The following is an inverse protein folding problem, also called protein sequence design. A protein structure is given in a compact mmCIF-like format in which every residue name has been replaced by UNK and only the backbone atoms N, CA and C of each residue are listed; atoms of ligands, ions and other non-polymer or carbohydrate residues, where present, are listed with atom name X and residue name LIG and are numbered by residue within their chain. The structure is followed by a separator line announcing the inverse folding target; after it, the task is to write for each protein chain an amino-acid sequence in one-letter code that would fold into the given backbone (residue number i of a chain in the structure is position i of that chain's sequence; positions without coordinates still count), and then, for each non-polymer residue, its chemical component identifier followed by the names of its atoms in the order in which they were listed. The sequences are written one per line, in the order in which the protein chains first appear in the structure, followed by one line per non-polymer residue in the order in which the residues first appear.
data_IF_951916151181
#
_entry.id   IF_951916151181
#
_cell.length_a   1.000
_cell.length_b   1.000
_cell.length_c   1.000
_cell.angle_alpha   90.00
_cell.angle_beta   90.00
_cell.angle_gamma   90.00
#
_symmetry.space_group_name_H-M   'P 1'
#
loop_
_entity.id
_entity.type
_entity.pdbx_description
1 polymer ?
#
# COMPACT_ATOMS: atom_id res chain seq x y z
N UNK A 1 23.99 19.90 6.72
CA UNK A 1 22.89 19.38 6.71
C UNK A 1 22.62 18.19 5.22
N UNK A 2 22.50 17.18 5.65
CA UNK A 2 21.35 16.44 4.32
C UNK A 2 20.28 16.99 4.20
N UNK A 3 19.52 17.45 2.95
CA UNK A 3 17.92 18.08 2.75
C UNK A 3 17.65 16.95 2.61
N UNK A 4 16.30 16.58 3.04
CA UNK A 4 15.48 15.48 2.72
C UNK A 4 15.23 15.98 1.70
N UNK A 5 15.40 14.69 0.89
CA UNK A 5 14.99 14.61 -0.78
C UNK A 5 13.65 14.33 -1.12
N UNK A 6 12.46 14.41 -0.37
CA UNK A 6 11.29 14.16 -0.42
C UNK A 6 10.69 15.74 -0.09
N UNK A 7 11.28 16.63 0.65
CA UNK A 7 10.86 17.59 1.19
C UNK A 7 9.70 18.37 0.07
N UNK A 8 10.76 18.61 -1.18
CA UNK A 8 10.30 19.22 -2.23
C UNK A 8 8.48 19.08 -2.48
N UNK A 9 8.21 17.62 -2.43
CA UNK A 9 6.60 17.25 -2.68
C UNK A 9 5.72 17.59 -1.91
N UNK A 10 6.39 18.05 -0.96
CA UNK A 10 4.97 19.11 0.12
C UNK A 10 5.18 20.55 -0.53
N UNK A 11 5.75 21.11 -1.76
CA UNK A 11 5.71 22.50 -2.23
C UNK A 11 4.58 22.02 -3.25
N UNK A 12 4.29 20.67 -3.57
CA UNK A 12 3.45 20.51 -5.02
C UNK A 12 1.95 21.38 -4.62
N UNK A 13 1.36 21.50 -5.57
CA UNK A 13 0.16 22.02 -5.54
C UNK A 13 -0.85 20.93 -4.54
N UNK A 14 -1.13 21.39 -3.72
CA UNK A 14 -2.07 20.71 -2.80
C UNK A 14 -2.02 19.15 -2.50
N UNK A 15 -0.68 19.18 -1.99
CA UNK A 15 -0.02 17.77 -1.87
C UNK A 15 -0.12 18.10 -0.17
N UNK A 16 0.28 18.65 0.59
CA UNK A 16 0.30 18.85 1.97
C UNK A 16 -0.80 19.31 2.25
N UNK A 17 -2.08 19.84 2.04
CA UNK A 17 -2.88 20.06 2.35
C UNK A 17 -3.81 18.50 2.14
N UNK A 18 -3.41 17.90 1.15
CA UNK A 18 -4.44 16.38 0.60
C UNK A 18 -4.02 15.46 1.41
N UNK A 19 -3.00 15.16 2.33
CA UNK A 19 -2.08 14.34 2.94
C UNK A 19 -2.66 14.66 4.44
N UNK A 20 -2.87 16.03 5.07
CA UNK A 20 -3.49 16.00 6.22
C UNK A 20 -5.13 16.04 6.39
N UNK A 21 -5.84 15.93 4.82
CA UNK A 21 -6.80 15.11 5.22
C UNK A 21 -6.57 13.25 5.26
N UNK A 22 -5.83 12.94 5.01
CA UNK A 22 -6.28 11.56 4.77
C UNK A 22 -5.45 11.44 6.20
N UNK A 23 -4.47 12.18 7.05
CA UNK A 23 -4.59 12.00 8.64
C UNK A 23 -5.59 11.91 9.20
N UNK A 24 -6.08 13.06 8.98
CA UNK A 24 -7.40 13.80 9.88
C UNK A 24 -8.85 12.37 9.85
N UNK A 25 -9.00 12.19 8.57
CA UNK A 25 -10.07 10.94 8.46
C UNK A 25 -9.47 9.85 8.82
N UNK A 26 -8.43 9.04 8.57
CA UNK A 26 -7.86 7.81 9.48
C UNK A 26 -7.66 8.24 11.07
N UNK A 27 -7.60 9.24 11.65
CA UNK A 27 -7.19 9.70 13.16
C UNK A 27 -8.81 9.44 13.59
N UNK A 28 -9.52 10.37 12.86
CA UNK A 28 -11.37 9.94 13.19
C UNK A 28 -11.89 8.29 13.16
N UNK A 29 -11.79 7.19 12.11
CA UNK A 29 -11.96 6.07 11.40
C UNK A 29 -11.16 5.58 12.95
N UNK A 30 -9.91 5.26 13.49
CA UNK A 30 -9.24 5.03 14.76
C UNK A 30 -10.01 5.21 16.03
N UNK A 31 -10.78 6.61 15.96
CA UNK A 31 -11.30 7.03 17.42
C UNK A 31 -12.26 6.93 16.92
N UNK A 32 -13.06 5.91 16.30
CA UNK A 32 -14.70 5.60 16.29
C UNK A 32 -14.91 4.45 17.35
N UNK A 33 -16.03 4.87 18.05
CA UNK A 33 -16.29 4.09 19.05
C UNK A 33 -16.01 2.19 19.12
N UNK A 34 -16.77 1.83 17.50
CA UNK A 34 -16.61 0.66 17.64
C UNK A 34 -14.79 0.34 17.29
N UNK A 35 -14.42 1.14 16.76
CA UNK A 35 -12.73 0.92 16.47
C UNK A 35 -11.57 0.57 17.70
N UNK A 36 -12.53 1.46 18.69
CA UNK A 36 -11.65 2.07 20.26
C UNK A 36 -11.43 0.64 20.35
N UNK A 37 -12.08 -0.97 20.71
CA UNK A 37 -12.03 -1.63 21.48
C UNK A 37 -12.52 -3.19 20.23
N UNK A 38 -13.09 -2.91 19.63
CA UNK A 38 -13.63 -3.92 18.24
C UNK A 38 -12.46 -3.82 16.66
N UNK A 39 -11.44 -2.82 16.99
CA UNK A 39 -10.94 -2.94 16.00
C UNK A 39 -9.93 -4.10 15.24
N UNK A 40 -10.07 -5.39 15.69
CA UNK A 40 -9.80 -6.54 14.74
C UNK A 40 -10.95 -7.27 14.17
N UNK A 41 -11.60 -7.06 14.04
CA UNK A 41 -12.86 -7.62 13.59
C UNK A 41 -13.22 -5.81 12.08
N UNK A 42 -12.71 -5.21 11.97
CA UNK A 42 -12.89 -3.97 11.47
C UNK A 42 -11.30 -4.21 10.74
N UNK A 43 -10.70 -4.53 10.81
CA UNK A 43 -9.15 -4.78 10.17
C UNK A 43 -9.41 -5.95 9.41
N UNK A 44 -9.93 -7.04 9.70
CA UNK A 44 -10.30 -7.88 8.91
C UNK A 44 -11.02 -7.66 7.91
N UNK A 45 -12.01 -7.40 7.98
CA UNK A 45 -12.75 -6.94 6.73
C UNK A 45 -12.33 -6.03 5.71
N UNK A 46 -11.59 -5.31 6.34
CA UNK A 46 -10.71 -4.32 5.39
C UNK A 46 -9.67 -4.82 5.01
N UNK A 47 -9.02 -5.96 5.89
CA UNK A 47 -8.00 -6.64 5.07
C UNK A 47 -8.46 -7.21 3.89
N UNK A 48 -9.49 -7.96 3.95
CA UNK A 48 -10.44 -9.05 2.75
C UNK A 48 -10.56 -8.54 1.70
N UNK A 49 -11.25 -6.78 2.12
CA UNK A 49 -11.91 -5.80 0.93
C UNK A 49 -10.61 -5.12 0.08
N UNK A 50 -9.30 -4.94 0.28
CA UNK A 50 -7.94 -4.79 0.31
C UNK A 50 -7.82 -6.09 -0.70
N UNK A 51 -7.31 -6.84 -0.12
CA UNK A 51 -6.86 -8.07 -0.88
C UNK A 51 -7.68 -8.34 -2.44
N UNK A 52 -9.19 -8.32 -1.86
CA UNK A 52 -10.04 -8.81 -3.06
C UNK A 52 -9.63 -7.52 -4.30
N UNK A 53 -9.72 -6.12 -4.00
CA UNK A 53 -9.21 -4.86 -4.67
C UNK A 53 -8.53 -5.09 -5.25
N UNK A 54 -6.93 -5.54 -4.95
CA UNK A 54 -5.80 -5.42 -5.23
C UNK A 54 -5.65 -6.62 -6.24
N UNK A 55 -6.66 -7.92 -6.00
CA UNK A 55 -6.02 -9.21 -6.94
C UNK A 55 -6.61 -8.97 -7.97
N UNK A 56 -7.95 -8.05 -8.09
CA UNK A 56 -8.85 -7.75 -9.43
C UNK A 56 -8.25 -6.32 -10.00
N UNK A 57 -7.38 -6.01 -9.69
CA UNK A 57 -6.36 -4.63 -10.45
C UNK A 57 -5.71 -5.44 -11.04
N UNK A 58 -5.16 -6.67 -10.63
CA UNK A 58 -3.59 -7.72 -11.11
C UNK A 58 -4.12 -8.59 -12.16
N UNK A 59 -5.50 -8.48 -12.35
CA UNK A 59 -6.16 -9.37 -13.02
C UNK A 59 -6.93 -10.62 -12.88
N UNK A 60 -7.25 -10.64 -11.27
CA UNK A 60 -7.33 -11.98 -10.64
C UNK A 60 -9.35 -11.82 -10.51
N UNK A 61 -9.67 -12.57 -9.91
CA UNK A 61 -11.44 -12.41 -10.49
C UNK A 61 -12.33 -11.25 -10.05
N UNK A 62 -13.22 -11.17 -10.33
CA UNK A 62 -14.36 -9.69 -9.96
C UNK A 62 -15.17 -10.16 -8.92
N UNK A 63 -15.63 -11.65 -9.48
CA UNK A 63 -16.40 -12.48 -8.67
C UNK A 63 -15.99 -13.13 -7.32
N UNK A 64 -17.29 -13.66 -6.70
CA UNK A 64 -16.87 -13.95 -5.24
C UNK A 64 -17.05 -15.74 -4.83
N UNK A 65 -17.13 -16.43 -5.85
CA UNK A 65 -16.98 -17.57 -6.22
C UNK A 65 -16.53 -18.57 -5.36
N UNK A 66 -16.55 -20.14 -5.91
CA UNK A 66 -15.58 -21.15 -5.88
C UNK A 66 -14.58 -21.34 -6.48
N UNK A 67 -14.42 -20.48 -7.81
CA UNK A 67 -13.21 -20.15 -8.52
C UNK A 67 -12.31 -19.15 -7.99
N UNK A 68 -12.82 -17.72 -7.43
CA UNK A 68 -11.89 -17.10 -6.94
C UNK A 68 -11.37 -17.46 -5.95
N UNK A 69 -12.08 -18.27 -4.83
CA UNK A 69 -11.04 -19.21 -4.08
C UNK A 69 -10.15 -19.76 -4.06
N UNK A 70 -9.63 -20.65 -5.34
CA UNK A 70 -8.48 -21.05 -6.16
C UNK A 70 -7.35 -20.30 -7.16
N UNK A 71 -7.49 -18.61 -6.92
CA UNK A 71 -7.13 -18.26 -7.89
C UNK A 71 -5.94 -17.63 -7.35
N UNK A 72 -4.54 -17.96 -7.75
CA UNK A 72 -3.26 -17.31 -7.28
C UNK A 72 -2.89 -16.28 -6.89
N UNK A 73 -3.61 -15.00 -7.56
CA UNK A 73 -3.67 -13.58 -7.75
C UNK A 73 -4.35 -13.14 -6.55
N UNK A 74 -5.27 -13.86 -6.07
CA UNK A 74 -6.63 -13.55 -5.06
C UNK A 74 -5.76 -14.21 -3.73
N UNK A 75 -5.45 -15.38 -3.77
CA UNK A 75 -4.72 -15.78 -3.08
C UNK A 75 -3.39 -15.01 -2.21
N UNK A 76 -2.20 -14.99 -3.57
CA UNK A 76 -1.42 -13.92 -3.15
C UNK A 76 -1.82 -12.32 -2.11
N UNK A 77 -2.49 -12.10 -2.95
CA UNK A 77 -3.06 -10.73 -2.21
C UNK A 77 -3.47 -11.19 -0.77
N UNK A 78 -4.37 -11.96 -0.68
CA UNK A 78 -4.65 -12.18 0.72
C UNK A 78 -3.42 -12.77 1.86
N UNK A 79 -3.00 -13.53 1.21
CA UNK A 79 -1.53 -14.11 1.94
C UNK A 79 -0.55 -12.67 2.55
N UNK A 80 -0.46 -11.45 1.43
CA UNK A 80 -0.22 -10.59 1.76
C UNK A 80 -1.17 -9.63 2.98
N UNK A 81 -2.13 -9.78 2.46
CA UNK A 81 -2.94 -8.50 3.67
C UNK A 81 -2.61 -9.47 4.96
N UNK A 82 -3.25 -10.37 5.11
CA UNK A 82 -2.90 -10.87 6.54
C UNK A 82 -1.82 -10.89 7.01
N UNK A 83 -0.63 -11.08 5.97
CA UNK A 83 0.83 -10.77 6.85
C UNK A 83 1.24 -9.43 7.20
N UNK A 84 -0.07 -8.39 6.80
CA UNK A 84 0.06 -6.76 7.51
C UNK A 84 -0.30 -6.96 9.18
N UNK A 85 -1.06 -7.75 9.20
CA UNK A 85 -1.56 -7.38 10.55
C UNK A 85 -0.74 -7.76 11.46
N UNK A 86 -0.25 -7.20 12.64
CA UNK A 86 0.45 -6.59 13.08
C UNK A 86 1.42 -8.46 14.17
N UNK A 87 1.96 -8.58 14.68
CA UNK A 87 2.87 -8.96 15.55
C UNK A 87 4.08 -9.07 15.91
N UNK A 88 4.38 -10.31 17.04
CA UNK A 88 6.21 -9.81 17.06
C UNK A 88 6.46 -10.75 15.34
N UNK A 89 7.68 -10.32 15.35
CA UNK A 89 8.58 -10.60 14.05
C UNK A 89 7.51 -10.06 12.74
N UNK A 90 6.26 -9.48 13.18
CA UNK A 90 5.63 -8.99 11.79
C UNK A 90 6.56 -8.25 10.95
N UNK A 91 6.32 -8.65 9.14
CA UNK A 91 6.38 -8.10 8.61
C UNK A 91 6.63 -5.73 8.69
N UNK A 92 6.21 -5.54 9.80
CA UNK A 92 5.94 -4.23 10.09
C UNK A 92 6.85 -4.01 10.48
N UNK A 93 7.74 -4.74 11.95
CA UNK A 93 8.92 -4.53 12.63
C UNK A 93 9.82 -4.73 11.41
N UNK A 94 10.08 -5.98 10.60
CA UNK A 94 10.95 -5.84 9.49
C UNK A 94 11.08 -4.74 8.38
N UNK A 95 9.65 -4.01 8.17
CA UNK A 95 10.03 -3.27 7.48
C UNK A 95 10.94 -1.61 8.30
N UNK A 96 10.77 -1.43 9.34
CA UNK A 96 11.38 -1.02 10.22
C UNK A 96 12.95 -0.79 9.90
N UNK A 97 13.19 -2.24 10.13
CA UNK A 97 14.89 -2.49 9.51
C UNK A 97 15.72 -2.76 8.58
N UNK A 98 14.92 -3.71 8.21
CA UNK A 98 15.22 -3.77 6.95
C UNK A 98 14.34 -4.40 5.31
N UNK A 99 13.91 -2.91 4.77
CA UNK A 99 12.61 -2.72 4.17
C UNK A 99 12.79 -3.74 3.10
N UNK A 100 14.20 -4.24 2.14
CA UNK A 100 14.39 -4.84 0.85
C UNK A 100 13.80 -6.03 1.37
N UNK A 101 14.16 -6.57 2.87
CA UNK A 101 13.85 -7.92 3.21
C UNK A 101 12.28 -7.59 3.63
N UNK A 102 11.52 -6.95 3.47
CA UNK A 102 10.11 -6.98 3.64
C UNK A 102 9.26 -7.16 2.36
N UNK A 103 10.13 -6.28 1.21
CA UNK A 103 9.95 -6.50 0.31
C UNK A 103 9.93 -7.97 -0.98
N UNK A 104 11.55 -8.52 -0.22
CA UNK A 104 11.18 -9.87 -0.67
C UNK A 104 10.20 -10.60 0.10
N UNK A 105 9.51 -10.66 1.70
CA UNK A 105 8.95 -11.45 1.89
C UNK A 105 7.73 -10.80 1.43
N UNK A 106 6.69 -10.06 1.17
CA UNK A 106 5.88 -9.20 0.56
C UNK A 106 5.58 -10.25 -0.75
N UNK A 107 6.49 -10.78 -2.05
CA UNK A 107 6.75 -10.92 -2.99
C UNK A 107 6.29 -12.42 -2.63
N UNK A 108 7.14 -12.95 -1.81
CA UNK A 108 7.24 -14.55 -1.83
C UNK A 108 5.60 -14.62 -1.27
N UNK A 109 4.98 -13.84 -0.45
CA UNK A 109 3.49 -14.27 -0.60
C UNK A 109 2.68 -13.68 -1.55
N UNK A 110 2.93 -12.96 -2.05
CA UNK A 110 2.09 -12.87 -3.28
C UNK A 110 2.31 -13.35 -4.74
N UNK A 111 3.70 -14.00 -4.94
CA UNK A 111 3.61 -15.04 -5.65
C UNK A 111 4.16 -16.19 -5.57
N UNK A 112 3.96 -17.01 -4.36
CA UNK A 112 3.75 -18.27 -4.22
C UNK A 112 3.28 -19.27 -5.31
N UNK A 113 1.82 -19.09 -5.54
CA UNK A 113 1.34 -19.71 -6.97
C UNK A 113 1.39 -19.33 -8.29
N UNK A 114 2.57 -18.31 -8.43
CA UNK A 114 2.72 -17.83 -9.49
C UNK A 114 4.46 -17.74 -10.48
N UNK A 115 4.94 -17.98 -9.70
CA UNK A 115 6.48 -18.39 -10.01
C UNK A 115 7.09 -19.41 -9.30
N UNK A 116 8.02 -20.01 -9.50
CA UNK A 116 8.96 -21.08 -9.12
C UNK A 116 9.79 -20.39 -7.87
N UNK A 117 10.27 -20.86 -7.41
CA UNK A 117 10.75 -21.00 -5.97
C UNK A 117 11.93 -19.83 -6.13
N UNK A 118 12.91 -20.24 -7.42
CA UNK A 118 14.04 -19.32 -7.54
C UNK A 118 13.93 -18.13 -7.67
N UNK A 119 12.83 -17.81 -8.19
CA UNK A 119 12.59 -16.43 -8.38
C UNK A 119 11.79 -15.74 -7.12
N UNK A 120 11.25 -16.50 -6.04
CA UNK A 120 10.52 -16.15 -5.03
C UNK A 120 11.54 -14.74 -4.03
N UNK A 121 11.10 -13.61 -4.34
CA UNK A 121 11.88 -12.66 -3.36
C UNK A 121 12.97 -12.26 -3.77
N UNK A 122 13.13 -12.42 -5.06
CA UNK A 122 14.40 -11.89 -6.14
C UNK A 122 14.22 -11.09 -6.65
N UNK A 123 14.78 -9.53 -6.94
CA UNK A 123 14.22 -8.85 -7.87
C UNK A 123 15.64 -9.36 -8.63
N UNK A 124 15.07 -9.37 -9.97
CA UNK A 124 14.99 -9.23 -11.76
C UNK A 124 15.63 -8.25 -12.39
N UNK A 125 15.44 -6.93 -12.00
CA UNK A 125 15.95 -5.63 -12.81
C UNK A 125 17.08 -5.53 -13.29
N UNK A 126 18.37 -5.95 -12.49
CA UNK A 126 19.96 -5.65 -12.64
C UNK A 126 20.29 -4.72 -11.45
N UNK A 127 21.17 -4.06 -11.72
CA UNK A 127 22.29 -3.13 -10.97
C UNK A 127 21.35 -1.60 -11.15
N UNK A 128 20.71 -1.05 -11.99
CA UNK A 128 19.63 0.04 -11.33
C UNK A 128 18.20 -0.17 -11.17
N UNK A 129 17.54 -1.15 -10.63
CA UNK A 129 16.63 -1.82 -9.68
C UNK A 129 17.17 -1.38 -8.33
N UNK A 130 17.91 -2.72 -8.58
CA UNK A 130 18.79 -2.65 -6.89
C UNK A 130 18.93 -1.23 -6.25
N UNK A 131 19.61 -0.57 -7.12
CA UNK A 131 20.51 0.75 -6.61
C UNK A 131 19.06 1.50 -5.90
N UNK A 132 17.83 1.60 -7.09
CA UNK A 132 16.55 2.83 -6.99
C UNK A 132 16.09 1.62 -5.43
N UNK A 133 16.08 0.34 -5.38
CA UNK A 133 15.57 -0.12 -4.03
C UNK A 133 16.09 0.09 -2.94
N UNK A 134 17.48 0.30 -2.98
CA UNK A 134 18.53 0.36 -1.63
C UNK A 134 17.78 2.32 -1.39
N UNK A 135 17.95 3.02 -2.27
CA UNK A 135 17.54 4.71 -2.37
C UNK A 135 16.24 4.23 -1.06
N UNK A 136 14.85 3.77 -2.11
CA UNK A 136 13.66 3.20 -1.21
C UNK A 136 14.09 2.87 -0.01
N UNK A 137 14.96 1.70 -0.10
CA UNK A 137 15.51 1.56 1.86
C UNK A 137 15.40 2.16 3.19
N UNK A 138 16.80 3.20 2.12
CA UNK A 138 17.31 4.63 2.68
C UNK A 138 16.15 5.49 3.36
N UNK A 139 15.33 5.93 2.53
CA UNK A 139 14.05 6.58 2.80
C UNK A 139 13.40 6.03 3.99
N UNK A 140 12.97 4.71 4.05
CA UNK A 140 12.39 4.34 4.76
C UNK A 140 13.08 4.12 5.96
N UNK A 141 14.08 4.15 6.08
CA UNK A 141 15.00 3.90 7.89
C UNK A 141 15.00 5.22 8.26
N UNK A 142 14.70 6.30 7.65
CA UNK A 142 15.03 7.52 8.33
C UNK A 142 15.46 8.82 7.99
N UNK A 143 15.86 8.14 6.07
CA UNK A 143 15.89 9.44 5.18
C UNK A 143 15.28 10.06 4.48
N UNK A 144 13.55 10.50 5.38
CA UNK A 144 12.66 11.44 5.07
C UNK A 144 11.87 11.70 6.20
N UNK A 145 11.47 12.73 6.23
CA UNK A 145 10.40 12.98 7.02
C UNK A 145 9.40 13.65 7.14
N UNK A 146 9.29 13.42 5.12
CA UNK A 146 7.94 13.98 4.92
C UNK A 146 6.33 13.15 5.13
N UNK A 147 5.60 13.55 5.50
CA UNK A 147 3.82 12.79 6.25
C UNK A 147 3.83 11.68 5.38
N UNK A 148 3.23 10.44 5.95
CA UNK A 148 3.35 9.36 6.20
C UNK A 148 2.45 9.10 4.53
N UNK A 149 1.34 9.74 3.91
CA UNK A 149 0.96 9.52 3.02
C UNK A 149 1.33 9.97 1.79
N UNK A 150 2.42 10.84 1.74
CA UNK A 150 2.84 11.12 0.75
C UNK A 150 4.72 10.16 0.39
N UNK A 151 4.75 9.72 1.45
CA UNK A 151 6.02 8.93 1.71
C UNK A 151 5.05 7.28 0.76
N UNK A 152 4.29 6.60 1.79
CA UNK A 152 3.30 6.16 0.76
C UNK A 152 2.99 5.73 -0.13
N UNK A 153 2.63 6.99 -1.06
CA UNK A 153 2.65 7.48 -2.20
C UNK A 153 3.77 7.28 -3.39
N UNK A 154 5.05 7.54 -2.90
CA UNK A 154 6.20 7.23 -3.55
C UNK A 154 6.44 5.90 -3.59
N UNK A 155 6.59 5.21 -2.31
CA UNK A 155 6.92 3.83 -1.98
C UNK A 155 5.79 2.93 -3.24
N UNK A 156 4.65 3.48 -3.24
CA UNK A 156 3.68 2.47 -4.13
C UNK A 156 3.78 2.98 -5.58
N UNK A 157 4.28 4.17 -5.86
CA UNK A 157 4.50 4.35 -7.47
C UNK A 157 6.02 4.14 -8.15
N UNK A 158 7.41 4.37 -7.01
CA UNK A 158 8.75 3.40 -7.33
C UNK A 158 8.37 1.94 -7.64
N UNK A 159 7.89 1.07 -6.37
CA UNK A 159 7.42 0.13 -7.24
C UNK A 159 6.85 -0.44 -8.22
N UNK A 160 5.61 0.39 -8.33
CA UNK A 160 4.91 -0.11 -9.48
C UNK A 160 5.68 0.15 -10.99
N UNK A 161 6.74 1.30 -10.86
CA UNK A 161 7.34 1.89 -11.99
C UNK A 161 8.72 0.99 -11.81
N UNK A 162 9.14 0.27 -11.13
CA UNK A 162 10.45 -0.46 -11.35
C UNK A 162 9.50 -2.19 -11.19
N UNK A 163 8.77 -2.31 -10.45
CA UNK A 163 8.16 -3.68 -11.39
C UNK A 163 9.59 -5.06 -10.73
N UNK A 164 10.06 -4.74 -10.04
CA UNK A 164 11.13 -5.15 -9.45
C UNK A 164 11.00 -6.39 -9.56
N UNK A 165 10.00 -7.79 -9.48
CA UNK A 165 10.35 -9.07 -9.48
C UNK A 165 9.90 -9.43 -10.59
N UNK A 166 8.91 -8.74 -11.42
CA UNK A 166 8.25 -8.91 -12.98
C UNK A 166 6.81 -10.20 -12.67
N UNK A 167 6.67 -9.99 -11.54
CA UNK A 167 5.33 -10.84 -10.98
C UNK A 167 4.95 -10.17 -9.94
N UNK A 168 3.38 -10.66 -9.88
CA UNK A 168 2.81 -9.69 -8.72
C UNK A 168 3.48 -8.57 -7.53
N UNK A 169 3.97 -7.33 -8.81
CA UNK A 169 4.49 -6.20 -8.40
C UNK A 169 3.75 -5.59 -8.21
N UNK A 170 2.15 -5.47 -8.17
CA UNK A 170 1.30 -4.60 -8.24
C UNK A 170 0.29 -4.76 -6.54
N UNK A 171 0.48 -6.25 -6.08
CA UNK A 171 0.23 -6.27 -5.16
C UNK A 171 0.88 -5.89 -3.87
N UNK A 172 2.54 -6.24 -4.28
CA UNK A 172 3.34 -5.72 -3.46
C UNK A 172 4.03 -4.90 -3.40
N UNK A 173 3.53 -3.40 -4.20
CA UNK A 173 3.14 -1.87 -4.19
C UNK A 173 2.66 -1.91 -3.63
N UNK A 174 1.24 -2.01 -3.50
CA UNK A 174 0.03 -1.50 -2.28
C UNK A 174 0.60 -2.08 -1.51
N UNK A 175 0.85 -3.52 -1.13
CA UNK A 175 0.97 -3.80 0.30
C UNK A 175 2.28 -3.07 0.75
N UNK A 176 3.48 -2.72 0.26
CA UNK A 176 4.42 -1.46 0.73
C UNK A 176 3.92 -0.32 1.16
N UNK A 177 2.47 0.01 0.52
CA UNK A 177 2.32 1.36 0.40
C UNK A 177 1.45 1.48 2.04
N UNK A 178 0.96 -0.11 2.35
CA UNK A 178 -0.16 -0.06 3.69
C UNK A 178 1.36 -0.33 4.86
N UNK A 179 1.86 -1.16 4.27
CA UNK A 179 3.83 -1.11 5.53
C UNK A 179 3.86 0.03 5.49
N UNK A 180 3.87 1.42 5.36
CA UNK A 180 4.22 2.13 5.40
C UNK A 180 3.64 3.39 6.18
N UNK A 181 1.72 3.17 5.65
CA UNK A 181 0.53 3.83 7.05
C UNK A 181 1.05 3.08 8.20
N UNK A 182 1.22 1.43 8.53
CA UNK A 182 0.66 1.02 9.32
C UNK A 182 2.25 1.53 10.20
N UNK A 183 3.76 1.29 9.76
CA UNK A 183 4.70 1.44 11.06
C UNK A 183 4.83 2.58 11.40
N UNK A 184 4.67 4.27 10.32
CA UNK A 184 4.23 4.95 10.53
C UNK A 184 3.68 5.47 11.47
N UNK A 185 2.30 4.52 11.97
CA UNK A 185 1.40 4.21 12.91
C UNK A 185 0.12 5.44 12.15
N UNK A 186 0.23 5.97 11.13
CA UNK A 186 -1.10 6.91 10.22
C UNK A 186 -2.25 6.15 10.41
N UNK A 187 -2.18 4.32 10.43
CA UNK A 187 -3.26 3.70 9.92
C UNK A 187 -2.62 2.39 10.72
N UNK A 188 -2.08 2.31 12.20
CA UNK A 188 -1.56 1.44 13.07
C UNK A 188 -2.60 0.31 13.36
N UNK A 189 -3.46 0.27 12.67
CA UNK A 189 -4.39 -1.15 12.85
C UNK A 189 -4.82 -1.72 11.03
N UNK A 190 -4.61 -0.99 10.17
CA UNK A 190 -4.83 -0.95 9.03
C UNK A 190 -6.28 -1.09 8.26
N UNK A 191 -6.68 0.05 9.05
CA UNK A 191 -8.32 0.01 8.72
C UNK A 191 -8.80 0.89 7.13
N UNK A 192 -8.26 1.44 7.07
CA UNK A 192 -8.27 2.15 5.65
C UNK A 192 -8.33 1.37 4.29
N UNK A 193 -8.74 1.26 3.43
CA UNK A 193 -9.29 0.26 2.27
C UNK A 193 -8.53 1.00 0.95
N UNK A 194 -8.07 1.83 0.44
CA UNK A 194 -7.31 2.81 -0.88
C UNK A 194 -7.61 2.10 -1.78
N UNK A 195 -7.64 0.26 -1.89
CA UNK A 195 -7.41 -0.90 -2.94
C UNK A 195 -9.00 -0.45 -3.39
N UNK A 196 -9.81 -0.21 -3.09
CA UNK A 196 -11.06 -0.01 -3.27
C UNK A 196 -11.50 0.55 -4.50
N UNK A 197 -10.75 1.94 -4.10
CA UNK A 197 -10.88 3.45 -5.21
C UNK A 197 -9.96 3.62 -5.89
N UNK A 198 -8.87 2.19 -5.95
CA UNK A 198 -8.09 2.26 -7.00
C UNK A 198 -8.92 1.27 -8.03
N UNK A 199 -9.09 0.50 -7.72
CA UNK A 199 -10.00 -1.23 -8.35
C UNK A 199 -11.45 -0.28 -9.03
N UNK A 200 -12.19 0.34 -8.20
CA UNK A 200 -12.98 1.32 -9.25
C UNK A 200 -12.92 2.37 -10.32
N UNK A 201 -11.57 2.85 -10.14
CA UNK A 201 -11.22 3.73 -10.73
C UNK A 201 -9.98 3.43 -11.71
N UNK A 202 -9.89 1.78 -11.91
CA UNK A 202 -8.78 1.50 -12.42
C UNK A 202 -8.22 1.98 -13.56
N UNK A 203 -9.20 2.50 -14.50
CA UNK A 203 -8.34 3.26 -15.75
C UNK A 203 -7.50 4.74 -15.76
N UNK A 204 -8.07 5.29 -14.69
CA UNK A 204 -7.49 6.46 -13.90
C UNK A 204 -5.75 6.39 -12.76
N UNK A 205 -6.24 5.45 -12.06
CA UNK A 205 -4.97 4.60 -11.53
C UNK A 205 -3.86 4.59 -12.06
N UNK A 206 -3.97 3.62 -13.47
CA UNK A 206 -2.96 3.17 -14.43
C UNK A 206 -2.43 4.13 -15.20
N UNK A 207 -2.75 5.36 -15.21
CA UNK A 207 -2.87 6.59 -16.08
C UNK A 207 -1.90 7.58 -15.07
N UNK A 208 -2.49 7.36 -13.72
CA UNK A 208 -1.87 8.21 -12.85
C UNK A 208 -0.51 7.53 -12.67
N UNK A 209 -0.02 6.52 -12.53
CA UNK A 209 1.18 5.94 -12.25
C UNK A 209 2.05 5.88 -13.60
N UNK A 210 1.40 5.98 -14.54
CA UNK A 210 2.29 6.28 -15.82
C UNK A 210 2.78 7.38 -15.85
N UNK A 211 1.75 8.68 -15.36
CA UNK A 211 2.23 9.88 -14.89
C UNK A 211 3.75 10.18 -14.40
N UNK A 212 3.67 9.00 -12.92
CA UNK A 212 4.28 9.12 -12.27
C UNK A 212 6.21 8.50 -12.28
N UNK A 213 5.76 7.93 -13.45
CA UNK A 213 6.83 6.96 -14.11
C UNK A 213 7.65 8.08 -15.00
N UNK A 214 7.07 8.56 -15.29
CA UNK A 214 7.47 9.87 -16.21
C UNK A 214 7.98 10.72 -15.42
N UNK A 215 7.97 11.05 -14.39
CA UNK A 215 8.90 11.78 -13.37
C UNK A 215 8.30 13.36 -14.39
N UNK A 216 7.29 14.04 -14.70
CA UNK A 216 7.44 15.24 -14.60
C UNK A 216 6.25 15.70 -13.70
N UNK A 217 6.91 16.87 -13.06
CA UNK A 217 6.10 17.44 -11.93
C UNK A 217 4.36 17.24 -11.91
N UNK A 218 3.97 17.63 -12.76
CA UNK A 218 2.32 17.58 -13.38
C UNK A 218 2.07 16.01 -13.07
N UNK A 219 2.71 15.06 -13.67
CA UNK A 219 2.53 13.69 -13.54
C UNK A 219 2.48 13.32 -12.12
N UNK A 220 3.76 13.69 -11.09
CA UNK A 220 3.64 13.35 -9.64
C UNK A 220 2.77 14.22 -9.28
N UNK A 221 2.66 14.91 -8.64
CA UNK A 221 1.27 15.77 -8.59
C UNK A 221 0.35 15.22 -8.83
N UNK A 222 -0.18 14.83 -10.04
CA UNK A 222 -1.51 14.25 -9.95
C UNK A 222 -1.72 12.72 -9.37
N UNK A 223 0.03 12.15 -9.56
CA UNK A 223 0.01 10.55 -8.57
C UNK A 223 -0.41 10.63 -6.78
N UNK A 224 0.31 11.87 -6.42
CA UNK A 224 0.45 11.97 -5.24
C UNK A 224 -0.88 12.52 -4.76
N UNK A 225 -1.57 13.29 -5.46
CA UNK A 225 -2.85 13.79 -5.01
C UNK A 225 -3.99 12.15 -5.63
N UNK A 226 -4.03 11.69 -6.09
CA UNK A 226 -4.94 10.88 -6.87
C UNK A 226 -5.01 9.58 -5.45
N UNK A 227 -3.37 9.35 -4.97
CA UNK A 227 -3.27 8.07 -3.48
C UNK A 227 -3.89 8.87 -2.49
N UNK A 228 -3.42 10.06 -2.03
CA UNK A 228 -4.15 10.86 -0.88
C UNK A 228 -5.65 10.69 -1.19
N UNK A 229 -5.92 10.75 -1.88
CA UNK A 229 -7.56 10.78 -2.27
C UNK A 229 -8.17 9.37 -2.44
N UNK A 230 -6.96 8.71 -2.73
CA UNK A 230 -7.63 6.76 -2.54
C UNK A 230 -7.37 6.87 -1.00
N UNK A 231 -6.68 6.88 -0.38
CA UNK A 231 -6.37 6.84 1.26
C UNK A 231 -7.48 7.57 2.08
N UNK A 232 -8.02 9.06 1.71
CA UNK A 232 -9.16 9.55 2.09
C UNK A 232 -10.26 8.70 2.11
N UNK A 233 -10.72 8.36 0.92
CA UNK A 233 -11.94 7.44 1.16
C UNK A 233 -11.78 5.77 1.22
N UNK A 234 -10.80 5.45 1.88
CA UNK A 234 -10.66 4.35 2.02
C UNK A 234 -10.72 4.68 3.86
N UNK A 235 -10.02 5.73 4.06
CA UNK A 235 -10.41 5.63 5.57
C UNK A 235 -12.33 6.19 5.56
N UNK A 236 -12.61 6.38 4.91
CA UNK A 236 -14.52 6.82 4.88
C UNK A 236 -14.78 5.37 4.67
N UNK A 237 -14.39 4.28 4.35
CA UNK A 237 -15.10 2.92 4.06
C UNK A 237 -14.59 2.16 5.39
N UNK A 238 -13.47 2.62 6.14
CA UNK A 238 -13.28 2.05 7.47
C UNK A 238 -14.45 2.42 8.61
N UNK A 239 -15.00 3.71 7.84
CA UNK A 239 -15.87 4.36 8.87
C UNK A 239 -17.21 3.17 8.60
N UNK A 240 -17.54 3.19 7.77
CA UNK A 240 -18.51 2.34 6.98
C UNK A 240 -18.45 1.19 7.70
N UNK A 241 -16.93 0.50 7.53
CA UNK A 241 -17.40 -0.82 8.38
C UNK A 241 -17.08 -1.12 9.38
N UNK A 242 -16.71 0.33 10.29
CA UNK A 242 -17.40 -0.05 11.92
C UNK A 242 -18.39 0.44 12.36
N UNK A 243 -19.04 1.07 11.35
CA UNK A 243 -20.97 1.40 11.97
C UNK A 243 -21.96 0.24 11.58
N UNK A 244 -21.43 -0.58 10.13
CA UNK A 244 -22.05 -2.11 10.01
C UNK A 244 -21.29 -3.41 11.02
N UNK A 245 -20.55 -3.15 11.91
CA UNK A 245 -20.52 -3.63 12.87
C UNK A 245 -20.77 -3.26 14.34
N UNK A 246 -21.57 -2.06 14.37
CA UNK A 246 -21.97 -1.88 15.54
C UNK A 246 -23.35 -2.24 15.33
N UNK A 247 -23.63 -2.58 14.67
CA UNK A 247 -25.39 -3.38 14.23
C UNK A 247 -25.94 -4.50 14.32
N UNK A 248 -24.56 -5.28 14.88
CA UNK A 248 -24.21 -6.77 15.08
C UNK A 248 -24.51 -6.89 16.24
#
# INVERSE_FOLDING_TARGET
MITDPLAPLLELPGVAEASEKVRDELARAHRHRTNVRGWPVSAAEASLRAARASSVLDGGPTTVDARAAGDPVFAGALRVAQALEGGEGSLVEVWRRAPLQALARLHVLAAADLVDDDHLGRPAGGAEVGRRLEMLADLATGGTTVPAPVFAAVVHGELLTLAPFGSADGVVARGAARLVTIASGLDRHGLGVPEVTWMRKAGEYRRAAQGFAGGSTEGVTGWLLGCCAAMHAGALDALGIAEAGAKR
#
